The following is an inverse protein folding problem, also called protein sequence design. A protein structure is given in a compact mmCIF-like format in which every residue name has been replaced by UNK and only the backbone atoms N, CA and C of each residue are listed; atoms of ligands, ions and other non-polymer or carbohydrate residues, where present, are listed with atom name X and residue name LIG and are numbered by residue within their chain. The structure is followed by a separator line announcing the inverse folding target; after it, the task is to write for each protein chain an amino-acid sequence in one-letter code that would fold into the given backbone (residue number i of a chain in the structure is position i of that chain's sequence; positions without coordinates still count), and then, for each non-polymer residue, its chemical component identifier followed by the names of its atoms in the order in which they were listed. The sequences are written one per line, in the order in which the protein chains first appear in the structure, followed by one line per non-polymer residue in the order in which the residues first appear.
data_IF_611991965511
#
_entry.id   IF_611991965511
#
_cell.length_a   1.000
_cell.length_b   1.000
_cell.length_c   1.000
_cell.angle_alpha   90.00
_cell.angle_beta   90.00
_cell.angle_gamma   90.00
#
_symmetry.space_group_name_H-M   'P 1'
#
loop_
_entity.id
_entity.type
_entity.pdbx_description
1 polymer ?
#
# COMPACT_ATOMS: atom_id res chain seq x y z
N UNK A 1 -0.99 -8.82 -4.36
CA UNK A 1 -2.00 -9.38 -5.43
C UNK A 1 -3.45 -9.73 -4.95
N UNK A 2 -4.37 -9.09 -5.56
CA UNK A 2 -5.62 -8.53 -5.71
C UNK A 2 -6.74 -9.04 -6.85
N UNK A 3 -7.01 -10.15 -7.11
CA UNK A 3 -7.66 -10.10 -8.13
C UNK A 3 -8.76 -11.44 -7.63
N UNK A 4 -9.78 -10.72 -9.10
CA UNK A 4 -10.09 -9.95 -9.67
C UNK A 4 -9.66 -8.63 -9.33
N UNK A 5 -9.14 -7.67 -10.09
CA UNK A 5 -8.36 -6.23 -10.16
C UNK A 5 -10.24 -5.19 -9.79
N UNK A 6 -10.30 -4.76 -8.36
CA UNK A 6 -11.00 -4.15 -7.62
C UNK A 6 -11.43 -3.00 -8.36
N UNK A 7 -12.98 -2.96 -8.79
CA UNK A 7 -13.17 -1.38 -9.72
C UNK A 7 -12.22 -0.05 -8.84
N UNK A 8 -11.34 0.61 -9.57
CA UNK A 8 -10.81 1.79 -9.17
C UNK A 8 -9.46 1.65 -8.52
N UNK A 9 -8.52 0.24 -8.58
CA UNK A 9 -7.15 0.03 -7.90
C UNK A 9 -5.95 0.38 -8.42
N UNK A 10 -6.83 0.77 -9.47
CA UNK A 10 -5.84 1.45 -10.86
C UNK A 10 -5.47 2.87 -10.30
N UNK A 11 -6.29 3.68 -9.88
CA UNK A 11 -6.31 5.40 -9.74
C UNK A 11 -6.99 5.52 -8.00
N UNK A 12 -6.63 4.82 -6.99
CA UNK A 12 -6.24 4.81 -5.85
C UNK A 12 -4.77 5.57 -5.86
N UNK A 13 -5.37 6.37 -4.59
CA UNK A 13 -4.10 7.42 -4.50
C UNK A 13 -3.11 7.22 -3.56
N UNK A 14 -2.19 6.40 -3.99
CA UNK A 14 -1.26 5.52 -3.04
C UNK A 14 -0.37 6.16 -2.90
N UNK A 15 0.98 6.53 -1.80
CA UNK A 15 1.70 6.98 -1.14
C UNK A 15 3.22 5.81 -1.54
N UNK A 16 4.15 6.14 -1.35
CA UNK A 16 4.91 7.64 -1.53
C UNK A 16 4.18 8.32 -3.28
N UNK A 17 4.51 9.80 -3.22
CA UNK A 17 3.90 9.99 -4.94
C UNK A 17 4.80 9.64 -5.56
N UNK A 18 5.75 8.89 -5.76
CA UNK A 18 6.57 8.03 -6.33
C UNK A 18 6.09 7.08 -7.03
N UNK A 19 5.13 6.34 -6.18
CA UNK A 19 5.07 5.19 -6.06
C UNK A 19 3.58 5.36 -7.63
N UNK A 20 3.50 4.11 -8.68
CA UNK A 20 2.86 4.26 -9.39
C UNK A 20 2.25 3.04 -10.01
N UNK A 21 1.12 2.39 -10.83
CA UNK A 21 0.25 1.80 -11.36
C UNK A 21 1.24 1.44 -12.63
N UNK A 22 2.07 -0.03 -12.18
CA UNK A 22 2.37 -0.48 -13.39
C UNK A 22 0.99 -1.71 -14.14
N UNK A 23 0.56 -1.00 -15.26
CA UNK A 23 -0.85 -1.67 -15.93
C UNK A 23 -0.57 -3.03 -16.29
N UNK A 24 0.95 -3.28 -16.78
CA UNK A 24 0.70 -4.45 -17.64
C UNK A 24 1.29 -5.50 -16.62
N UNK A 25 1.42 -4.97 -15.41
CA UNK A 25 1.42 -6.54 -14.06
C UNK A 25 0.26 -6.20 -13.23
N UNK A 26 -0.66 -5.25 -13.45
CA UNK A 26 -1.29 -5.28 -12.47
C UNK A 26 -1.11 -4.56 -10.85
N UNK A 27 -0.26 -3.64 -10.56
CA UNK A 27 0.46 -3.41 -9.15
C UNK A 27 0.99 -2.25 -9.17
N UNK A 28 1.14 -1.80 -7.78
CA UNK A 28 1.83 -0.66 -7.80
C UNK A 28 2.95 -1.16 -7.34
N UNK A 29 4.22 0.12 -8.14
CA UNK A 29 5.34 -0.48 -7.81
C UNK A 29 5.99 1.06 -7.31
N UNK A 30 7.34 0.63 -6.76
CA UNK A 30 7.80 2.08 -6.03
C UNK A 30 9.32 1.87 -5.91
N UNK A 31 10.31 2.64 -6.76
CA UNK A 31 11.66 2.49 -7.45
C UNK A 31 12.49 2.01 -5.60
N UNK A 32 12.95 1.56 -5.88
CA UNK A 32 14.19 1.22 -4.56
C UNK A 32 14.69 2.08 -4.65
N UNK A 33 15.71 2.79 -5.77
CA UNK A 33 16.16 4.56 -5.86
C UNK A 33 15.57 5.47 -5.01
N UNK A 34 14.52 5.66 -5.19
CA UNK A 34 13.56 6.29 -4.15
C UNK A 34 13.76 6.27 -2.94
N UNK A 35 13.32 4.85 -2.70
CA UNK A 35 13.60 4.56 -0.62
C UNK A 35 14.74 4.81 -0.64
N UNK A 36 15.88 4.58 -1.18
CA UNK A 36 17.18 4.30 -0.65
C UNK A 36 17.85 5.96 -0.55
N UNK A 37 17.26 6.90 -1.67
CA UNK A 37 17.23 8.28 -1.82
C UNK A 37 16.52 9.14 -0.74
N UNK A 38 15.66 8.46 0.20
CA UNK A 38 14.57 9.12 1.22
C UNK A 38 15.42 9.62 2.45
N UNK A 39 15.43 10.60 3.04
CA UNK A 39 15.45 11.13 4.25
C UNK A 39 14.94 10.10 5.77
N UNK A 40 14.02 9.29 5.01
CA UNK A 40 12.85 8.11 6.04
C UNK A 40 12.72 7.15 5.18
N UNK A 41 13.64 5.87 4.72
CA UNK A 41 13.47 5.16 4.05
C UNK A 41 12.67 3.94 4.26
N UNK A 42 12.70 3.65 5.61
CA UNK A 42 12.03 3.05 6.32
C UNK A 42 10.33 3.50 6.72
N UNK A 43 9.79 4.50 6.84
CA UNK A 43 8.35 5.34 6.26
C UNK A 43 8.15 5.36 5.68
N UNK A 44 9.18 5.91 3.91
CA UNK A 44 8.71 5.88 3.11
C UNK A 44 8.13 4.20 2.57
N UNK A 45 8.90 3.02 2.80
CA UNK A 45 8.65 1.91 2.05
C UNK A 45 7.15 1.52 3.04
N UNK A 46 7.29 1.86 4.28
CA UNK A 46 5.52 1.44 5.39
C UNK A 46 4.49 2.09 4.73
N UNK A 47 4.98 3.53 4.26
CA UNK A 47 3.71 4.24 3.94
C UNK A 47 3.37 3.43 2.42
N UNK A 48 4.40 3.13 1.74
CA UNK A 48 3.59 2.57 0.16
C UNK A 48 3.28 0.96 0.80
N UNK A 49 3.98 0.34 1.46
CA UNK A 49 3.13 -0.96 1.65
C UNK A 49 1.47 -0.96 2.49
N UNK A 50 1.71 0.28 3.15
CA UNK A 50 -0.17 0.64 3.85
C UNK A 50 -0.88 0.70 3.17
N UNK A 51 -0.56 2.03 2.21
CA UNK A 51 -1.67 2.66 1.32
C UNK A 51 -1.82 1.66 0.69
N UNK A 52 -0.98 0.78 -0.40
CA UNK A 52 -1.63 -0.46 -1.33
C UNK A 52 -2.40 -1.26 -0.44
N UNK A 53 -2.06 -1.99 0.66
CA UNK A 53 -3.06 -2.42 1.38
C UNK A 53 -4.43 -2.17 1.30
N UNK A 54 -4.75 -1.00 1.95
CA UNK A 54 -5.34 0.67 1.88
C UNK A 54 -6.53 -0.10 0.34
N UNK A 55 -5.82 0.22 -0.07
CA UNK A 55 -6.44 0.35 -1.75
C UNK A 55 -6.90 -0.91 -2.05
N UNK A 56 -6.13 -2.26 -1.87
CA UNK A 56 -6.98 -3.42 -1.74
C UNK A 56 -7.92 -3.79 -1.17
N UNK A 57 -7.82 -3.66 0.12
CA UNK A 57 -9.01 -4.07 0.98
C UNK A 57 -9.99 -3.08 1.04
N UNK A 58 -9.50 -1.76 0.58
CA UNK A 58 -10.97 -0.78 0.87
C UNK A 58 -12.13 -1.28 -0.63
N UNK A 59 -11.68 -1.50 -1.86
CA UNK A 59 -12.00 -1.90 -2.64
C UNK A 59 -12.59 -3.10 -3.06
N UNK A 60 -11.99 -4.28 -2.52
CA UNK A 60 -12.25 -5.41 -2.46
C UNK A 60 -13.32 -5.77 -1.20
N UNK A 61 -13.62 -4.99 -0.55
CA UNK A 61 -14.62 -4.65 0.64
C UNK A 61 -14.26 -5.71 1.79
N UNK A 62 -13.08 -5.89 2.36
CA UNK A 62 -12.81 -6.95 3.29
C UNK A 62 -12.76 -6.55 4.59
N UNK A 63 -13.40 -7.03 5.46
CA UNK A 63 -13.77 -6.79 6.88
C UNK A 63 -12.75 -6.39 7.75
N UNK A 64 -12.01 -5.13 7.24
CA UNK A 64 -10.61 -4.63 8.38
C UNK A 64 -10.65 -4.70 9.47
N UNK A 65 -12.06 -5.02 9.96
CA UNK A 65 -11.72 -4.89 12.04
C UNK A 65 -11.72 -6.25 12.25
N UNK A 66 -11.86 -7.21 11.41
CA UNK A 66 -11.50 -8.71 11.39
C UNK A 66 -10.34 -8.90 11.51
N UNK A 67 -9.68 -8.32 10.37
CA UNK A 67 -8.11 -8.98 9.74
C UNK A 67 -7.07 -8.06 10.55
N UNK A 68 -7.59 -6.33 10.95
CA UNK A 68 -6.39 -5.54 11.47
C UNK A 68 -6.07 -6.13 13.05
N UNK A 69 -5.00 -6.45 13.67
CA UNK A 69 -4.60 -6.69 14.94
C UNK A 69 -5.30 -4.84 15.73
N UNK A 70 -5.95 -4.77 16.73
CA UNK A 70 -5.56 -3.53 17.04
C UNK A 70 -3.82 -3.36 18.00
N UNK A 71 -3.43 -2.32 17.64
CA UNK A 71 -1.94 -2.23 18.04
C UNK A 71 -2.40 -2.24 19.70
N UNK A 72 -1.68 -3.24 20.39
CA UNK A 72 -1.48 -3.05 22.21
C UNK A 72 -0.99 -2.29 22.54
N UNK A 73 -1.35 -1.66 23.50
CA UNK A 73 -0.01 -0.58 24.09
C UNK A 73 0.82 -0.72 24.66
N UNK A 74 0.67 -2.26 24.39
CA UNK A 74 2.36 -3.21 25.28
C UNK A 74 3.86 -3.25 24.44
N UNK A 75 4.02 -2.44 23.88
CA UNK A 75 5.96 -2.40 22.90
C UNK A 75 6.24 -1.49 23.38
N UNK A 76 6.88 -1.45 24.41
CA UNK A 76 7.95 -0.39 24.92
C UNK A 76 9.32 -1.23 25.18
#
# INVERSE_FOLDING_TARGET
YAYPEPKGFRDYPVQPKSAYYHKELGEFVLHYEDVRMADQPDIMLLDFLQSTYEAAADLAGWDRNALERKSDPGHK
#
